data_IF_161362721362
#
_entry.id   IF_161362721362
#
_cell.length_a   1.000
_cell.length_b   1.000
_cell.length_c   1.000
_cell.angle_alpha   90.00
_cell.angle_beta   90.00
_cell.angle_gamma   90.00
#
_symmetry.space_group_name_H-M   'P 1'
#
loop_
_entity.id
_entity.type
_entity.pdbx_description
1 polymer ?
#
# COMPACT_ATOMS: atom_id res chain seq x y z
N UNK A 1 -6.14 -23.78 -0.29
CA UNK A 1 -5.43 -22.77 1.28
C UNK A 1 -5.53 -23.96 2.20
N UNK A 2 -4.66 -24.25 3.15
CA UNK A 2 -4.93 -24.83 4.39
C UNK A 2 -4.90 -23.99 5.44
N UNK A 3 -6.25 -24.29 5.89
CA UNK A 3 -6.72 -23.54 7.23
C UNK A 3 -6.81 -24.64 8.54
N UNK A 4 -6.77 -24.16 9.66
CA UNK A 4 -7.74 -25.23 10.97
C UNK A 4 -8.68 -25.07 10.79
N UNK A 5 -9.42 -26.00 11.77
CA UNK A 5 -10.63 -26.43 11.55
C UNK A 5 -11.48 -25.62 12.01
N UNK A 6 -11.03 -24.81 13.35
CA UNK A 6 -12.07 -23.20 13.66
C UNK A 6 -12.47 -22.55 12.76
N UNK A 7 -11.22 -21.84 12.18
CA UNK A 7 -11.18 -21.43 10.81
C UNK A 7 -11.79 -21.19 9.74
N UNK A 8 -11.76 -23.01 9.36
CA UNK A 8 -12.91 -23.21 8.09
C UNK A 8 -14.45 -22.84 8.62
N UNK A 9 -14.63 -23.66 9.74
CA UNK A 9 -16.30 -23.57 10.50
C UNK A 9 -17.28 -22.53 10.39
N UNK A 10 -15.98 -21.22 10.71
CA UNK A 10 -16.24 -19.88 10.91
C UNK A 10 -16.51 -19.15 9.64
N UNK A 11 -15.58 -19.68 8.60
CA UNK A 11 -15.83 -19.16 7.30
C UNK A 11 -16.92 -19.67 6.65
N UNK A 12 -17.44 -20.99 6.62
CA UNK A 12 -18.46 -21.68 6.27
C UNK A 12 -19.91 -21.04 7.10
N UNK A 13 -19.78 -20.87 7.97
CA UNK A 13 -21.16 -20.12 8.72
C UNK A 13 -21.24 -19.12 8.43
N UNK A 14 -20.11 -18.36 8.15
CA UNK A 14 -20.40 -16.73 7.49
C UNK A 14 -20.31 -17.22 5.97
N UNK A 15 -19.86 -17.82 5.01
CA UNK A 15 -20.34 -17.98 3.96
C UNK A 15 -21.84 -18.11 4.06
N UNK A 16 -22.47 -18.93 4.44
CA UNK A 16 -24.04 -19.61 4.52
C UNK A 16 -24.76 -18.32 4.97
N UNK A 17 -24.50 -17.68 5.83
CA UNK A 17 -25.45 -16.62 6.25
C UNK A 17 -25.37 -15.80 5.16
N UNK A 18 -24.31 -15.20 4.83
CA UNK A 18 -24.00 -14.15 3.89
C UNK A 18 -24.55 -14.70 2.52
N UNK A 19 -24.82 -15.70 2.00
CA UNK A 19 -25.33 -15.87 1.11
C UNK A 19 -24.29 -16.15 -0.29
N UNK A 20 -23.63 -16.55 -0.15
CA UNK A 20 -22.75 -17.20 -0.81
C UNK A 20 -22.94 -18.34 -1.34
N UNK A 21 -22.69 -18.75 -2.52
CA UNK A 21 -22.60 -19.79 -3.12
C UNK A 21 -21.85 -21.31 -2.79
N UNK A 22 -20.42 -20.71 -2.47
CA UNK A 22 -19.64 -21.40 -1.93
C UNK A 22 -18.65 -20.84 -0.64
N UNK A 23 -17.94 -21.85 0.11
CA UNK A 23 -16.79 -21.42 0.89
C UNK A 23 -15.65 -20.46 -0.38
N UNK A 24 -15.49 -20.75 -1.84
CA UNK A 24 -14.65 -20.15 -2.50
C UNK A 24 -15.05 -19.38 -3.09
N UNK A 25 -16.27 -18.97 -2.90
CA UNK A 25 -17.37 -17.92 -4.12
C UNK A 25 -16.96 -17.06 -2.98
N UNK A 26 -17.21 -17.30 -1.76
CA UNK A 26 -16.71 -16.04 -0.22
C UNK A 26 -15.65 -15.63 -0.03
N UNK A 27 -14.58 -16.56 -0.16
CA UNK A 27 -13.16 -16.48 0.07
C UNK A 27 -12.80 -15.82 -1.09
N UNK A 28 -13.17 -15.60 -2.26
CA UNK A 28 -12.48 -14.69 -3.47
C UNK A 28 -13.34 -13.38 -3.23
N UNK A 29 -14.60 -13.70 -2.98
CA UNK A 29 -14.91 -11.88 -2.57
C UNK A 29 -14.44 -11.28 -1.53
N UNK A 30 -14.08 -11.92 -0.56
CA UNK A 30 -13.16 -10.96 0.61
C UNK A 30 -11.63 -10.53 0.12
N UNK A 31 -10.87 -11.24 -0.75
CA UNK A 31 -9.77 -11.51 -1.53
C UNK A 31 -9.87 -10.00 -2.23
N UNK A 32 -10.84 -10.17 -3.20
CA UNK A 32 -11.35 -9.02 -4.03
C UNK A 32 -12.07 -7.87 -3.22
N UNK A 33 -12.41 -7.65 -2.15
CA UNK A 33 -12.30 -6.51 -1.62
C UNK A 33 -11.21 -5.76 -0.38
N UNK A 34 -10.99 -6.90 0.00
CA UNK A 34 -9.73 -6.63 1.32
C UNK A 34 -8.26 -6.38 0.22
N UNK A 35 -7.49 -7.19 -0.98
CA UNK A 35 -6.54 -6.99 -1.55
C UNK A 35 -6.61 -5.14 -1.92
N UNK A 36 -7.33 -4.78 -2.33
CA UNK A 36 -6.94 -3.74 -3.22
C UNK A 36 -7.15 -1.97 -2.01
N UNK A 37 -7.45 -2.66 -0.51
CA UNK A 37 -7.27 -1.41 0.03
C UNK A 37 -5.63 -1.19 0.95
N UNK A 38 -5.19 -2.85 0.87
CA UNK A 38 -4.17 -3.21 1.57
C UNK A 38 -3.14 -2.46 0.70
N UNK A 39 -3.06 -3.28 -0.73
CA UNK A 39 -1.95 -2.08 -1.56
C UNK A 39 -2.53 -0.43 -2.21
N UNK A 40 -3.61 -0.23 -1.85
CA UNK A 40 -3.65 1.37 -1.59
C UNK A 40 -3.00 2.10 -0.38
N UNK A 41 -3.29 1.40 0.77
CA UNK A 41 -2.91 1.72 1.84
C UNK A 41 -1.00 1.69 2.09
N UNK A 42 -0.27 0.74 1.30
CA UNK A 42 1.06 0.36 1.05
C UNK A 42 1.44 1.30 -0.14
N UNK A 43 0.66 2.26 -1.09
CA UNK A 43 1.08 2.91 -2.33
C UNK A 43 0.60 4.11 -2.03
N UNK A 44 0.20 4.81 -0.76
CA UNK A 44 -0.47 5.77 -0.92
C UNK A 44 0.07 6.60 0.26
N UNK A 45 0.78 7.64 0.37
CA UNK A 45 0.76 8.54 1.68
C UNK A 45 -0.32 9.49 1.76
N UNK A 46 -1.12 9.27 3.13
CA UNK A 46 -2.01 10.30 3.51
C UNK A 46 -1.56 11.46 3.79
N UNK A 47 -1.68 12.74 3.55
CA UNK A 47 -1.11 13.88 4.27
C UNK A 47 -2.17 14.89 4.58
N UNK A 48 -1.74 15.71 6.17
CA UNK A 48 -2.41 16.71 6.71
C UNK A 48 -2.46 17.60 5.54
N UNK A 49 -3.44 18.68 5.53
CA UNK A 49 -3.97 19.78 4.66
C UNK A 49 -2.13 20.74 4.91
N UNK A 50 -1.80 20.88 6.19
CA UNK A 50 -0.22 21.40 6.20
C UNK A 50 0.72 20.34 5.78
N UNK A 51 0.98 19.33 5.98
CA UNK A 51 1.83 18.36 5.24
C UNK A 51 1.78 18.46 3.83
N UNK A 52 0.92 18.65 3.27
CA UNK A 52 0.34 18.78 1.97
C UNK A 52 0.81 20.53 1.32
N UNK A 53 0.32 21.16 1.91
CA UNK A 53 1.36 22.61 2.05
C UNK A 53 2.31 22.69 1.59
N UNK A 54 3.28 22.14 2.90
CA UNK A 54 4.48 22.24 3.02
C UNK A 54 4.86 21.39 1.82
N UNK A 55 4.52 20.60 1.12
CA UNK A 55 5.11 19.13 0.23
C UNK A 55 5.22 20.21 -0.98
N UNK A 56 4.13 20.86 -1.55
CA UNK A 56 3.83 21.89 -2.51
C UNK A 56 4.78 22.95 -3.00
N UNK A 57 4.91 23.60 -1.36
CA UNK A 57 5.77 24.81 -1.12
C UNK A 57 7.53 24.58 -1.35
N UNK A 58 7.56 22.84 -1.33
CA UNK A 58 8.62 22.51 -1.43
C UNK A 58 8.69 22.29 -3.28
N UNK A 59 8.22 21.77 -3.52
CA UNK A 59 7.80 21.11 -5.01
C UNK A 59 7.72 22.47 -5.83
N UNK A 60 7.66 23.55 -5.58
CA UNK A 60 7.74 24.64 -6.20
C UNK A 60 8.78 25.48 -5.87
N UNK A 61 9.26 25.49 -5.24
CA UNK A 61 10.51 26.00 -4.55
C UNK A 61 11.68 26.21 -5.99
N UNK A 62 11.44 26.66 -6.74
CA UNK A 62 13.06 26.98 -7.53
C UNK A 62 14.27 26.60 -7.71
N UNK A 63 14.32 27.79 -6.24
CA UNK A 63 15.75 28.22 -5.85
C UNK A 63 16.06 27.04 -4.54
N UNK A 64 15.47 26.47 -4.92
CA UNK A 64 16.24 24.93 -3.78
C UNK A 64 16.57 23.95 -4.62
N UNK A 65 18.50 23.69 -3.61
CA UNK A 65 19.21 22.90 -4.14
C UNK A 65 19.66 22.02 -3.45
N UNK A 66 19.91 20.58 -3.83
CA UNK A 66 20.34 19.39 -3.06
C UNK A 66 21.72 19.59 -2.57
N UNK A 67 21.41 19.57 -1.18
CA UNK A 67 22.77 19.36 -0.26
C UNK A 67 24.01 18.92 -0.34
N UNK A 68 25.18 19.31 -0.26
CA UNK A 68 25.90 18.90 -0.88
C UNK A 68 26.73 17.08 -0.79
N UNK A 69 25.97 16.90 0.29
CA UNK A 69 26.68 15.18 0.64
C UNK A 69 25.25 14.22 -0.37
N UNK A 70 24.33 15.26 -0.86
CA UNK A 70 23.09 14.67 -1.78
C UNK A 70 23.92 14.42 -3.08
N UNK A 71 24.53 15.53 -3.46
CA UNK A 71 25.42 15.96 -4.71
C UNK A 71 26.67 15.03 -4.71
N UNK A 72 27.59 14.73 -4.02
CA UNK A 72 28.66 13.83 -3.57
C UNK A 72 27.53 12.17 -4.12
N UNK A 73 26.87 11.61 -2.81
CA UNK A 73 26.57 10.19 -3.79
C UNK A 73 25.60 10.43 -4.75
N UNK A 74 25.37 11.38 -5.14
CA UNK A 74 25.07 11.21 -6.87
C UNK A 74 25.92 10.87 -7.91
N UNK A 75 26.94 11.95 -7.72
CA UNK A 75 28.42 11.72 -8.20
C UNK A 75 29.04 10.19 -7.98
N UNK A 76 28.89 9.72 -7.07
CA UNK A 76 29.22 8.27 -7.15
C UNK A 76 28.75 7.47 -7.60
N UNK A 77 27.03 7.09 -7.72
CA UNK A 77 26.17 6.84 -8.52
C UNK A 77 26.78 6.01 -9.64
N UNK A 78 26.71 7.78 -10.07
CA UNK A 78 27.08 7.80 -11.69
C UNK A 78 28.26 7.17 -12.40
N UNK A 79 29.21 7.37 -10.81
CA UNK A 79 30.76 6.57 -11.41
C UNK A 79 30.37 4.98 -11.71
N UNK A 80 29.50 4.78 -10.69
CA UNK A 80 29.52 2.91 -10.81
C UNK A 80 28.78 2.75 -11.16
N UNK A 81 27.89 3.66 -12.48
CA UNK A 81 27.41 3.30 -13.90
C UNK A 81 25.45 2.83 -13.09
N UNK A 82 25.12 3.56 -12.36
CA UNK A 82 23.27 3.69 -11.88
C UNK A 82 23.32 4.87 -12.40
#
# INVERSE_FOLDING_TARGET
MRVDSETKQLAERASAAAGYASLTDFVTHLIRENAPKILKQQTTIALTNQQFDEFMAACLDEAAVPSPRILEAAKRLNQEGF
#
